data_IF_855104604522
#
_entry.id   IF_855104604522
#
_cell.length_a   1.000
_cell.length_b   1.000
_cell.length_c   1.000
_cell.angle_alpha   90.00
_cell.angle_beta   90.00
_cell.angle_gamma   90.00
#
_symmetry.space_group_name_H-M   'P 1'
#
loop_
_entity.id
_entity.type
_entity.pdbx_description
1 polymer ?
#
# COMPACT_ATOMS: atom_id res chain seq x y z
N UNK A 1 -30.07 -14.30 11.06
CA UNK A 1 -31.35 -12.81 10.67
C UNK A 1 -31.10 -12.78 9.49
N UNK A 2 -32.04 -12.51 8.95
CA UNK A 2 -32.12 -12.11 7.44
C UNK A 2 -31.72 -10.52 7.43
N UNK A 3 -30.81 -10.16 7.05
CA UNK A 3 -30.06 -8.96 7.09
C UNK A 3 -31.15 -8.27 5.78
N UNK A 4 -31.52 -7.34 6.64
CA UNK A 4 -32.61 -6.37 5.66
C UNK A 4 -32.47 -5.39 6.01
N UNK A 5 -32.09 -4.11 4.78
CA UNK A 5 -31.53 -2.82 4.72
C UNK A 5 -32.95 -1.76 5.33
N UNK A 6 -33.24 -0.94 6.17
CA UNK A 6 -34.21 -0.64 6.59
C UNK A 6 -34.66 0.74 5.49
N UNK A 7 -35.74 0.81 5.46
CA UNK A 7 -36.14 1.99 4.67
C UNK A 7 -35.08 3.14 4.78
N UNK A 8 -35.12 3.46 6.09
CA UNK A 8 -33.96 4.59 6.69
C UNK A 8 -32.41 4.60 5.45
N UNK A 9 -31.86 3.70 5.78
CA UNK A 9 -30.47 3.23 5.46
C UNK A 9 -30.71 3.54 3.82
N UNK A 10 -31.93 3.17 3.36
CA UNK A 10 -31.74 3.26 2.12
C UNK A 10 -31.87 4.43 1.21
N UNK A 11 -32.90 5.27 1.86
CA UNK A 11 -32.48 6.34 1.30
C UNK A 11 -31.27 7.36 2.01
N UNK A 12 -30.93 6.93 2.85
CA UNK A 12 -29.38 8.12 3.36
C UNK A 12 -28.85 7.62 2.02
N UNK A 13 -28.11 6.67 1.52
CA UNK A 13 -27.51 5.94 0.16
C UNK A 13 -27.91 6.53 -0.84
N UNK A 14 -29.51 6.93 -0.83
CA UNK A 14 -29.57 7.50 -2.48
C UNK A 14 -29.29 8.94 -2.34
N UNK A 15 -29.84 9.56 -0.99
CA UNK A 15 -28.78 10.97 -0.45
C UNK A 15 -27.45 11.00 -1.24
N UNK A 16 -26.39 10.21 -0.60
CA UNK A 16 -25.33 10.27 -1.12
C UNK A 16 -25.67 10.48 -3.03
N UNK A 17 -25.75 9.41 -3.53
CA UNK A 17 -25.62 8.86 -5.04
C UNK A 17 -26.27 10.10 -5.50
N UNK A 18 -26.71 11.30 -5.23
CA UNK A 18 -27.71 12.65 -5.36
C UNK A 18 -26.48 13.78 -5.28
N UNK A 19 -25.94 13.81 -3.71
CA UNK A 19 -24.65 14.26 -3.60
C UNK A 19 -22.81 14.44 -4.09
N UNK A 20 -22.77 13.18 -4.72
CA UNK A 20 -21.56 13.33 -5.27
C UNK A 20 -21.52 13.09 -7.22
N UNK A 21 -20.57 13.18 -7.65
CA UNK A 21 -21.01 12.71 -8.93
C UNK A 21 -20.70 11.20 -9.15
N UNK A 22 -21.21 10.28 -9.61
CA UNK A 22 -21.21 9.14 -10.29
C UNK A 22 -20.97 8.52 -11.68
N UNK A 23 -21.61 10.04 -12.37
CA UNK A 23 -21.90 9.60 -13.86
C UNK A 23 -20.23 9.33 -14.78
N UNK A 24 -19.44 10.55 -14.31
CA UNK A 24 -17.68 10.48 -14.65
C UNK A 24 -17.29 9.65 -13.69
N UNK A 25 -16.67 8.43 -13.27
CA UNK A 25 -16.25 8.15 -12.58
C UNK A 25 -14.94 8.12 -12.68
N UNK A 26 -14.03 9.29 -13.27
CA UNK A 26 -12.93 9.31 -13.09
C UNK A 26 -11.76 8.63 -12.63
N UNK A 27 -12.08 8.27 -11.03
CA UNK A 27 -11.51 7.89 -9.60
C UNK A 27 -11.35 5.91 -10.31
N UNK A 28 -12.44 5.29 -11.05
CA UNK A 28 -12.11 4.40 -11.35
C UNK A 28 -11.34 3.79 -12.26
N UNK A 29 -10.89 5.04 -13.69
CA UNK A 29 -10.67 5.05 -14.82
C UNK A 29 -9.56 5.25 -13.89
N UNK A 30 -8.86 5.89 -14.05
CA UNK A 30 -7.20 6.33 -13.08
C UNK A 30 -7.09 5.20 -12.48
N UNK A 31 -7.85 4.28 -11.30
CA UNK A 31 -7.56 3.09 -11.02
C UNK A 31 -7.34 1.66 -11.99
N UNK A 32 -7.83 1.94 -13.09
CA UNK A 32 -7.49 0.75 -14.33
C UNK A 32 -6.71 1.05 -14.81
N UNK A 33 -6.22 2.42 -15.19
CA UNK A 33 -5.54 2.75 -16.36
C UNK A 33 -3.73 2.25 -16.27
N UNK A 34 -3.13 1.91 -17.56
CA UNK A 34 -1.96 1.35 -17.32
C UNK A 34 -1.46 0.02 -16.54
N UNK A 35 -2.60 -0.68 -16.30
CA UNK A 35 -2.62 -2.00 -16.02
C UNK A 35 -1.81 -2.60 -17.46
N UNK A 36 -0.58 -3.30 -17.13
CA UNK A 36 0.15 -3.89 -17.83
C UNK A 36 -0.31 -5.57 -17.37
N UNK A 37 -0.25 -5.96 -16.20
CA UNK A 37 -0.36 -6.97 -16.15
C UNK A 37 -1.49 -7.48 -15.79
N UNK A 38 -2.70 -7.91 -15.49
CA UNK A 38 -3.90 -7.62 -14.18
C UNK A 38 -3.93 -9.06 -13.31
N UNK A 39 -4.32 -8.96 -12.26
CA UNK A 39 -4.47 -10.31 -11.31
C UNK A 39 -5.25 -10.24 -10.34
N UNK A 40 -6.68 -10.03 -11.65
CA UNK A 40 -8.25 -10.17 -11.22
C UNK A 40 -8.48 -11.09 -10.15
N UNK A 41 -7.67 -12.24 -9.32
CA UNK A 41 -8.21 -13.65 -8.59
C UNK A 41 -7.18 -13.72 -7.78
N UNK A 42 -6.09 -12.96 -7.17
CA UNK A 42 -5.13 -13.10 -6.39
C UNK A 42 -5.48 -13.61 -4.97
N UNK A 43 -4.82 -14.87 -5.34
CA UNK A 43 -5.26 -15.61 -3.62
C UNK A 43 -3.97 -15.67 -3.61
N UNK A 44 -3.27 -15.69 -2.68
CA UNK A 44 -1.64 -15.98 -1.63
C UNK A 44 -2.18 -16.69 -0.66
N UNK A 45 -1.68 -18.48 -0.72
CA UNK A 45 -1.83 -19.30 -0.09
C UNK A 45 -0.48 -19.91 0.57
N UNK A 46 -0.41 -19.54 1.99
CA UNK A 46 1.12 -20.78 2.33
C UNK A 46 0.28 -21.53 3.21
N UNK A 47 1.17 -22.90 3.36
CA UNK A 47 0.80 -24.15 4.61
C UNK A 47 -0.65 -23.80 4.36
N UNK A 48 -1.69 -23.80 3.71
CA UNK A 48 -3.42 -24.31 3.29
C UNK A 48 -4.19 -23.10 3.85
N UNK A 49 -3.39 -22.12 4.62
CA UNK A 49 -3.85 -20.92 4.79
C UNK A 49 -3.81 -19.39 3.53
N UNK A 50 -4.31 -19.07 3.95
CA UNK A 50 -5.03 -17.81 2.85
C UNK A 50 -4.21 -16.93 3.91
N UNK A 51 -3.20 -16.36 3.46
CA UNK A 51 -2.56 -15.28 3.56
C UNK A 51 -3.19 -13.35 3.05
N UNK A 52 -3.81 -13.50 1.82
CA UNK A 52 -3.84 -12.53 1.15
C UNK A 52 -5.24 -12.77 -0.13
N UNK A 53 -6.54 -12.05 -0.05
CA UNK A 53 -7.37 -12.43 -1.16
C UNK A 53 -8.06 -11.73 -1.41
N UNK A 54 -8.03 -11.10 -3.24
CA UNK A 54 -8.71 -10.34 -3.99
C UNK A 54 -9.82 -10.83 -3.74
N UNK A 55 -9.90 -12.01 -4.33
CA UNK A 55 -10.45 -13.40 -4.70
C UNK A 55 -11.72 -13.46 -3.83
N UNK A 56 -11.75 -13.00 -2.29
CA UNK A 56 -12.86 -13.27 -1.42
C UNK A 56 -13.71 -11.53 -1.93
N UNK A 57 -12.96 -10.92 -2.55
CA UNK A 57 -14.10 -9.67 -2.82
C UNK A 57 -14.70 -9.57 -3.76
N UNK A 58 -14.99 -10.63 -4.73
CA UNK A 58 -15.77 -10.24 -6.26
C UNK A 58 -17.27 -9.84 -5.95
N UNK A 59 -17.13 -10.01 -5.05
CA UNK A 59 -18.67 -9.81 -5.33
C UNK A 59 -19.05 -7.95 -5.32
N UNK A 60 -17.93 -7.37 -5.38
CA UNK A 60 -17.43 -5.74 -5.74
C UNK A 60 -17.62 -5.19 -7.40
N UNK A 61 -17.39 -6.28 -7.83
CA UNK A 61 -18.22 -6.56 -9.63
C UNK A 61 -19.56 -6.13 -9.85
N UNK A 62 -20.01 -6.67 -8.54
CA UNK A 62 -21.94 -6.62 -9.00
C UNK A 62 -22.05 -4.86 -8.60
N UNK A 63 -23.46 -4.70 -8.93
CA UNK A 63 -24.25 -3.05 -8.71
C UNK A 63 -24.00 -2.96 -6.66
N UNK A 64 -23.99 -1.88 -6.91
CA UNK A 64 -23.70 -1.14 -5.47
C UNK A 64 -24.94 -1.90 -5.03
N UNK A 65 -24.87 -2.56 -3.36
CA UNK A 65 -26.58 -3.20 -2.95
C UNK A 65 -26.87 -2.17 -1.97
N UNK A 66 -27.98 -1.46 -1.90
CA UNK A 66 -29.05 -0.54 -1.23
C UNK A 66 -28.16 -0.49 0.45
N UNK A 67 -27.52 -1.57 0.87
CA UNK A 67 -26.88 -1.88 2.25
C UNK A 67 -25.46 -0.84 2.56
N UNK A 68 -24.86 -1.08 1.29
CA UNK A 68 -23.40 -0.57 1.21
C UNK A 68 -23.56 1.12 0.59
N UNK A 69 -22.80 1.77 1.53
CA UNK A 69 -22.64 3.49 0.89
C UNK A 69 -21.82 3.39 -0.40
N UNK A 70 -22.39 4.41 -1.33
CA UNK A 70 -21.95 4.12 -2.65
C UNK A 70 -20.60 4.77 -3.23
N UNK A 71 -20.63 5.62 -2.22
CA UNK A 71 -19.27 6.44 -2.45
C UNK A 71 -18.01 5.28 -1.76
N UNK A 72 -17.81 4.77 -0.50
CA UNK A 72 -17.47 3.95 0.19
C UNK A 72 -17.01 2.26 -0.85
N UNK A 73 -18.51 1.62 -1.75
CA UNK A 73 -18.30 0.54 -2.29
C UNK A 73 -17.63 0.91 -3.75
N UNK A 74 -17.66 1.95 -4.43
CA UNK A 74 -16.70 2.90 -5.78
C UNK A 74 -15.21 2.65 -4.97
N UNK A 75 -15.16 3.05 -3.90
CA UNK A 75 -13.50 3.07 -3.40
C UNK A 75 -13.30 1.93 -3.48
N UNK A 76 -14.27 0.96 -2.64
CA UNK A 76 -13.64 -0.49 -2.51
C UNK A 76 -13.48 -0.98 -4.00
N UNK A 77 -14.10 -0.95 -5.19
CA UNK A 77 -13.99 -0.89 -6.47
C UNK A 77 -12.30 -0.58 -6.91
N UNK A 78 -12.20 0.47 -6.62
CA UNK A 78 -11.01 1.50 -7.09
C UNK A 78 -9.47 0.25 -6.44
N UNK A 79 -9.72 0.09 -5.31
CA UNK A 79 -8.50 -0.55 -4.25
C UNK A 79 -8.98 -2.57 -5.01
N UNK A 80 -10.13 -2.73 -5.35
CA UNK A 80 -9.77 -4.13 -6.11
C UNK A 80 -9.53 -4.20 -7.03
N UNK A 81 -8.92 -3.22 -7.99
CA UNK A 81 -8.25 -3.11 -9.24
C UNK A 81 -6.27 -3.79 -9.10
N UNK A 82 -6.33 -5.27 -9.19
CA UNK A 82 -5.22 -5.62 -8.83
C UNK A 82 -4.19 -5.85 -10.51
N UNK A 83 -3.19 -6.21 -9.98
CA UNK A 83 -1.92 -6.14 -11.15
C UNK A 83 -0.62 -5.46 -10.90
N UNK A 84 -0.03 -5.32 -11.95
CA UNK A 84 1.45 -4.91 -12.19
C UNK A 84 0.66 -3.12 -13.45
N UNK A 85 0.76 -2.14 -12.72
CA UNK A 85 0.45 -1.10 -13.40
C UNK A 85 1.68 -0.27 -13.71
N UNK A 86 1.92 0.46 -15.29
CA UNK A 86 2.90 1.14 -15.45
C UNK A 86 2.51 2.67 -15.60
N UNK A 87 3.65 3.27 -14.16
CA UNK A 87 3.02 4.79 -13.67
C UNK A 87 3.72 5.24 -14.90
N UNK A 88 5.34 5.38 -15.48
CA UNK A 88 6.20 5.77 -16.56
C UNK A 88 6.95 4.70 -17.00
N UNK A 89 7.50 4.72 -18.09
CA UNK A 89 8.38 4.14 -18.31
C UNK A 89 9.28 3.19 -18.04
N UNK A 90 9.25 3.70 -17.02
CA UNK A 90 10.67 2.82 -15.52
C UNK A 90 10.15 3.01 -14.41
N UNK A 91 8.81 3.32 -14.00
CA UNK A 91 7.98 3.50 -13.05
C UNK A 91 6.76 2.70 -12.86
N UNK A 92 6.74 1.28 -12.41
CA UNK A 92 6.22 0.08 -12.08
C UNK A 92 5.51 0.10 -10.77
N UNK A 93 4.00 0.07 -10.57
CA UNK A 93 3.61 -0.27 -9.39
C UNK A 93 2.97 -1.63 -9.58
N UNK A 94 3.33 -2.18 -8.13
CA UNK A 94 2.53 -3.84 -8.16
C UNK A 94 1.21 -3.28 -6.64
N UNK A 95 -0.19 -3.47 -6.81
CA UNK A 95 -1.01 -3.02 -6.23
C UNK A 95 -2.46 -4.03 -6.33
N UNK A 96 -2.78 -4.09 -4.72
CA UNK A 96 -3.45 -5.11 -4.32
C UNK A 96 -3.02 -6.62 -4.13
N UNK A 97 -1.78 -6.49 -4.04
CA UNK A 97 -1.16 -7.40 -3.87
C UNK A 97 -1.08 -7.38 -1.32
N UNK A 98 -1.62 -6.37 -0.80
CA UNK A 98 -1.55 -6.01 0.57
C UNK A 98 -2.22 -5.16 0.80
N UNK A 99 -2.11 -4.23 1.56
CA UNK A 99 -2.58 -2.75 2.31
C UNK A 99 -2.05 -1.71 1.00
N UNK A 100 -1.05 -2.10 0.95
CA UNK A 100 0.09 -1.02 0.43
C UNK A 100 0.49 -0.94 -1.13
N UNK A 101 1.06 -0.52 -1.72
CA UNK A 101 1.83 -0.54 -3.24
C UNK A 101 3.03 -1.01 -2.93
N UNK A 102 3.92 -1.96 -3.70
CA UNK A 102 5.00 -2.05 -3.56
C UNK A 102 5.17 -0.91 -5.04
N UNK A 103 6.42 -0.84 -5.24
CA UNK A 103 6.74 0.05 -6.39
C UNK A 103 8.10 -0.17 -7.03
N UNK A 104 8.34 -0.40 -8.24
CA UNK A 104 9.69 -0.59 -8.74
C UNK A 104 10.44 0.24 -10.02
N UNK A 105 11.28 1.14 -9.48
CA UNK A 105 12.23 1.89 -10.47
C UNK A 105 12.90 1.79 -10.67
N UNK A 106 13.68 1.82 -12.54
CA UNK A 106 14.48 0.94 -12.95
C UNK A 106 15.31 2.41 -13.43
N UNK A 107 16.43 2.04 -13.17
CA UNK A 107 17.43 3.36 -12.78
C UNK A 107 18.45 3.04 -14.62
N UNK A 108 19.25 3.69 -14.71
CA UNK A 108 19.95 3.74 -15.84
C UNK A 108 20.52 2.53 -16.37
N UNK A 109 21.29 2.33 -15.11
CA UNK A 109 22.04 1.04 -15.52
C UNK A 109 21.30 -0.65 -15.18
N UNK A 110 19.99 -0.59 -15.51
CA UNK A 110 19.08 -1.39 -15.68
C UNK A 110 19.23 -2.32 -14.37
N UNK A 111 19.14 -1.55 -13.43
CA UNK A 111 18.66 -2.30 -11.79
C UNK A 111 17.07 -1.91 -11.20
N UNK A 112 17.15 -2.70 -10.45
CA UNK A 112 15.82 -1.86 -9.60
C UNK A 112 16.01 -1.05 -8.45
N UNK A 113 15.53 0.23 -7.76
CA UNK A 113 15.23 0.77 -6.43
C UNK A 113 13.80 0.23 -6.28
N UNK A 114 13.51 -0.70 -5.47
CA UNK A 114 12.12 -0.47 -4.39
C UNK A 114 12.00 0.00 -3.55
N UNK A 115 10.52 1.08 -3.67
CA UNK A 115 10.07 1.58 -2.53
C UNK A 115 8.74 0.60 -2.01
N UNK A 116 8.83 0.71 -0.68
CA UNK A 116 8.28 -0.35 0.13
C UNK A 116 8.26 -1.21 0.00
N UNK A 117 7.91 -2.53 0.50
CA UNK A 117 7.87 -3.89 1.04
C UNK A 117 6.92 -4.15 1.62
N UNK A 118 5.40 -3.69 0.80
CA UNK A 118 4.59 -4.23 1.76
C UNK A 118 4.47 -4.88 3.13
N UNK A 119 3.35 -5.41 4.02
CA UNK A 119 3.10 -5.70 4.98
C UNK A 119 3.72 -7.29 5.80
N UNK A 120 4.00 -8.37 4.47
CA UNK A 120 3.54 -9.78 4.88
C UNK A 120 5.11 -10.25 3.82
N UNK A 121 6.41 -11.15 4.24
CA UNK A 121 6.97 -12.02 3.05
C UNK A 121 6.21 -12.59 2.15
N UNK A 122 5.06 -12.93 2.28
CA UNK A 122 4.59 -13.79 1.62
C UNK A 122 4.08 -12.81 0.50
N UNK A 123 3.54 -11.72 0.56
CA UNK A 123 2.98 -10.82 -0.20
C UNK A 123 3.88 -9.83 -0.56
N UNK A 124 5.20 -9.58 -0.49
CA UNK A 124 5.94 -9.15 -1.33
C UNK A 124 6.70 -10.39 -2.18
N UNK A 125 6.91 -11.17 -1.93
CA UNK A 125 7.38 -12.36 -2.55
C UNK A 125 6.22 -12.70 -3.86
N UNK A 126 5.30 -13.14 -3.63
CA UNK A 126 4.11 -12.69 -4.76
C UNK A 126 4.15 -12.02 -5.79
N UNK A 127 4.54 -10.36 -5.02
CA UNK A 127 4.17 -9.65 -6.25
C UNK A 127 5.64 -9.60 -6.74
N UNK A 128 6.50 -9.82 -6.61
CA UNK A 128 7.83 -9.63 -7.29
C UNK A 128 7.87 -11.28 -8.33
N UNK A 129 7.49 -11.98 -7.85
CA UNK A 129 7.35 -12.83 -8.81
C UNK A 129 6.35 -12.73 -9.42
N UNK A 130 5.20 -11.98 -9.68
CA UNK A 130 4.61 -11.75 -10.44
C UNK A 130 4.93 -10.40 -11.55
N UNK A 131 5.48 -10.02 -10.99
CA UNK A 131 5.98 -9.07 -12.20
C UNK A 131 7.64 -9.24 -12.85
N UNK A 132 8.35 -10.50 -12.40
CA UNK A 132 9.22 -11.11 -13.02
C UNK A 132 8.72 -11.78 -13.80
N UNK A 133 7.57 -12.35 -13.97
CA UNK A 133 7.25 -13.17 -15.01
C UNK A 133 7.22 -12.34 -16.58
N UNK A 134 6.33 -10.94 -15.76
CA UNK A 134 6.19 -10.05 -16.95
C UNK A 134 7.28 -9.24 -17.75
N UNK A 135 8.16 -9.15 -16.46
CA UNK A 135 9.53 -8.61 -17.18
C UNK A 135 10.58 -9.26 -17.75
N UNK A 136 10.35 -10.53 -17.57
CA UNK A 136 10.71 -11.62 -18.50
C UNK A 136 10.66 -11.08 -19.68
N UNK A 137 9.34 -11.17 -20.38
CA UNK A 137 9.01 -11.18 -21.72
C UNK A 137 8.68 -10.23 -22.13
N UNK A 138 9.09 -9.14 -21.50
CA UNK A 138 9.14 -7.64 -22.16
C UNK A 138 10.52 -7.21 -21.81
N UNK A 139 11.67 -7.82 -21.88
CA UNK A 139 12.65 -7.70 -21.92
C UNK A 139 13.68 -6.53 -20.80
N UNK A 140 12.72 -6.44 -19.78
CA UNK A 140 13.42 -5.87 -18.08
C UNK A 140 14.12 -7.04 -17.58
N UNK A 141 15.23 -6.41 -16.62
CA UNK A 141 15.97 -7.39 -15.71
C UNK A 141 14.79 -8.02 -14.89
N UNK A 142 15.11 -9.16 -14.36
CA UNK A 142 14.40 -9.66 -12.84
C UNK A 142 14.44 -8.49 -11.46
N UNK A 143 13.61 -8.52 -10.59
CA UNK A 143 13.75 -8.17 -9.85
C UNK A 143 14.96 -7.93 -8.82
N UNK A 144 14.52 -9.46 -8.53
CA UNK A 144 15.91 -10.43 -7.59
C UNK A 144 17.31 -10.50 -7.97
N UNK A 145 18.01 -10.46 -7.65
CA UNK A 145 19.91 -9.97 -8.45
C UNK A 145 20.14 -8.70 -8.96
N UNK A 146 18.70 -8.02 -9.15
CA UNK A 146 18.99 -6.72 -9.73
C UNK A 146 18.78 -5.39 -8.82
N UNK A 147 18.74 -5.51 -7.59
CA UNK A 147 18.71 -4.54 -6.75
C UNK A 147 19.22 -3.27 -6.36
N UNK A 148 19.18 -2.19 -6.77
CA UNK A 148 20.43 -0.89 -6.44
C UNK A 148 19.88 -0.63 -4.76
N UNK A 149 19.01 -0.80 -4.21
CA UNK A 149 18.21 0.11 -3.21
C UNK A 149 17.21 -0.14 -3.07
N UNK A 150 16.87 -0.41 -1.06
CA UNK A 150 15.33 -0.09 -0.97
C UNK A 150 15.15 1.20 -0.14
N UNK A 151 13.87 1.78 -0.22
CA UNK A 151 13.53 2.80 0.00
C UNK A 151 12.51 2.23 1.19
N UNK A 152 12.11 2.87 1.99
CA UNK A 152 10.97 2.49 3.20
C UNK A 152 10.72 4.44 2.95
N UNK A 153 9.37 4.73 2.78
CA UNK A 153 9.04 5.82 2.74
C UNK A 153 8.39 6.40 4.36
N UNK A 154 8.06 5.13 5.23
CA UNK A 154 7.98 5.88 6.50
C UNK A 154 7.53 4.46 7.17
N UNK A 155 7.63 4.60 8.43
CA UNK A 155 7.56 3.65 9.83
C UNK A 155 6.44 3.00 10.32
N UNK A 156 5.14 2.68 8.93
CA UNK A 156 4.56 1.89 9.21
C UNK A 156 4.64 0.53 8.36
N UNK A 157 4.37 -0.38 9.43
CA UNK A 157 4.29 -2.18 9.01
C UNK A 157 4.38 -2.32 7.76
N UNK A 158 3.46 -1.81 6.76
CA UNK A 158 2.74 -1.82 5.52
C UNK A 158 3.95 -1.70 4.62
N UNK A 159 4.50 -1.01 5.02
CA UNK A 159 5.60 0.02 4.25
C UNK A 159 6.99 -1.06 4.26
N UNK A 160 7.34 -1.58 5.31
CA UNK A 160 8.57 -2.09 5.97
C UNK A 160 8.46 -4.21 5.91
N UNK A 161 7.03 -4.18 6.42
CA UNK A 161 6.74 -5.46 6.99
C UNK A 161 7.04 -7.12 5.72
N UNK A 162 7.16 -6.77 4.78
CA UNK A 162 7.24 -7.90 3.25
C UNK A 162 9.28 -7.68 3.02
N UNK A 163 9.75 -6.75 3.72
CA UNK A 163 11.26 -6.68 2.57
C UNK A 163 11.96 -7.55 2.74
N UNK A 164 11.92 -9.15 3.69
CA UNK A 164 12.58 -10.18 3.36
C UNK A 164 11.86 -10.72 2.00
N UNK A 165 10.72 -10.73 1.39
CA UNK A 165 9.88 -11.54 0.40
C UNK A 165 10.66 -10.45 -0.55
N UNK A 166 11.07 -9.90 -1.00
CA UNK A 166 11.84 -9.04 -2.05
C UNK A 166 13.02 -10.72 -2.73
N UNK A 167 13.43 -11.32 -1.37
CA UNK A 167 14.67 -12.68 -1.57
C UNK A 167 14.22 -13.72 -1.84
N UNK A 168 14.43 -14.36 -2.38
CA UNK A 168 14.11 -16.26 -2.69
C UNK A 168 14.50 -16.90 -1.68
N UNK A 169 15.69 -17.14 -0.75
CA UNK A 169 15.69 -17.32 -0.12
C UNK A 169 15.61 -16.74 1.56
N UNK A 170 14.59 -15.69 1.53
CA UNK A 170 14.26 -14.71 2.59
C UNK A 170 15.52 -13.91 3.28
N UNK A 171 16.87 -13.94 2.80
CA UNK A 171 17.46 -13.25 3.55
C UNK A 171 18.02 -11.98 2.93
N UNK A 172 17.91 -11.22 3.30
CA UNK A 172 18.41 -9.30 2.67
C UNK A 172 19.67 -9.52 2.38
N UNK A 173 20.06 -9.10 1.17
CA UNK A 173 21.47 -9.26 0.45
C UNK A 173 22.51 -7.72 1.34
N UNK A 174 23.62 -7.64 2.50
CA UNK A 174 23.71 -7.22 2.99
C UNK A 174 24.32 -5.69 2.04
N UNK A 175 24.75 -6.33 0.54
CA UNK A 175 24.93 -4.95 -0.23
C UNK A 175 24.08 -4.07 -0.90
N UNK A 176 22.58 -4.63 -0.31
CA UNK A 176 21.36 -3.74 -0.95
C UNK A 176 21.48 -2.61 -0.15
N UNK A 177 21.59 -1.39 -0.02
CA UNK A 177 21.70 -0.27 0.52
C UNK A 177 19.55 -0.15 1.06
N UNK A 178 19.35 -0.06 2.41
CA UNK A 178 17.88 0.29 2.74
C UNK A 178 18.57 1.54 3.06
N UNK A 179 17.30 2.47 2.83
CA UNK A 179 17.15 4.21 3.13
C UNK A 179 16.00 4.23 3.58
N UNK A 180 15.83 5.58 4.90
CA UNK A 180 14.53 4.80 5.74
C UNK A 180 14.77 7.04 5.77
N UNK A 181 13.56 7.72 6.63
CA UNK A 181 13.85 8.88 7.10
C UNK A 181 14.87 8.47 8.63
N UNK A 182 14.85 10.05 8.95
CA UNK A 182 15.22 9.67 10.29
C UNK A 182 13.97 9.69 10.95
N UNK A 183 14.89 8.72 12.38
CA UNK A 183 14.20 8.31 13.51
C UNK A 183 13.19 7.00 12.96
N UNK A 184 13.29 6.68 12.18
CA UNK A 184 12.37 5.08 11.46
C UNK A 184 12.84 3.80 12.25
N UNK A 185 13.89 3.47 12.99
CA UNK A 185 13.69 2.70 13.87
C UNK A 185 13.34 2.93 14.98
N UNK A 186 13.23 3.96 15.52
CA UNK A 186 12.65 4.33 16.86
C UNK A 186 10.82 4.34 16.72
N UNK A 187 10.71 4.73 15.50
CA UNK A 187 8.84 5.29 15.41
C UNK A 187 8.54 3.79 15.01
N UNK A 188 9.04 2.85 14.09
CA UNK A 188 8.72 1.51 13.87
C UNK A 188 8.84 0.57 14.87
N UNK A 189 9.62 0.64 16.20
CA UNK A 189 9.31 -0.34 17.12
C UNK A 189 8.48 0.13 18.40
N UNK A 190 8.57 1.52 18.49
CA UNK A 190 7.78 2.22 19.54
C UNK A 190 6.30 2.82 20.16
N UNK A 191 5.72 2.34 18.67
CA UNK A 191 4.30 2.31 18.51
C UNK A 191 3.19 1.34 18.99
N UNK A 192 4.30 0.49 18.60
CA UNK A 192 3.78 -1.06 18.90
C UNK A 192 4.07 -1.19 20.13
N UNK A 193 5.30 -0.98 20.70
CA UNK A 193 5.68 -1.77 22.32
C UNK A 193 4.41 -1.76 23.77
N UNK A 194 4.44 -0.18 23.68
CA UNK A 194 4.39 0.29 24.86
C UNK A 194 1.97 0.05 25.02
N UNK A 195 1.34 0.09 23.70
CA UNK A 195 -0.02 0.11 23.94
C UNK A 195 -0.59 -0.91 23.12
N UNK A 196 0.34 -2.04 22.31
CA UNK A 196 0.11 -2.51 21.27
C UNK A 196 -1.14 -3.59 21.55
N UNK A 197 -1.17 -4.04 22.69
CA UNK A 197 -2.15 -5.27 23.26
C UNK A 197 -3.75 -4.57 22.67
N UNK A 198 -3.75 -3.44 23.34
CA UNK A 198 -5.08 -2.37 23.25
C UNK A 198 -4.97 -1.79 21.56
N UNK A 199 -4.39 -1.49 20.97
CA UNK A 199 -4.19 -1.18 19.59
C UNK A 199 -4.84 -2.29 18.98
N UNK A 200 -3.81 -3.45 18.77
CA UNK A 200 -4.35 -4.46 18.17
C UNK A 200 -5.76 -5.38 18.65
N UNK A 201 -6.32 -4.71 19.79
CA UNK A 201 -7.69 -5.40 19.99
C UNK A 201 -8.64 -4.35 19.49
N UNK A 202 -8.32 -3.00 19.13
CA UNK A 202 -9.16 -2.45 18.52
C UNK A 202 -9.24 -1.98 16.89
N UNK A 203 -7.75 -2.29 16.44
CA UNK A 203 -7.59 -2.69 15.04
C UNK A 203 -8.46 -4.18 14.63
N UNK A 204 -8.86 -4.38 15.06
CA UNK A 204 -10.03 -5.39 15.25
C UNK A 204 -11.29 -5.14 14.47
N UNK A 205 -11.71 -3.84 15.29
CA UNK A 205 -12.89 -3.84 14.90
C UNK A 205 -12.40 -2.66 13.53
N UNK A 206 -11.44 -1.99 13.88
CA UNK A 206 -11.02 -0.37 12.87
C UNK A 206 -11.35 -1.31 11.06
N UNK A 207 -10.36 -2.83 11.16
CA UNK A 207 -10.30 -3.10 9.97
C UNK A 207 -11.52 -4.35 9.60
N UNK A 208 -12.21 -4.32 10.44
CA UNK A 208 -13.20 -5.77 10.51
C UNK A 208 -12.06 -6.36 10.32
N UNK A 209 -11.63 -7.27 10.87
CA UNK A 209 -10.65 -8.38 10.87
C UNK A 209 -11.58 -9.97 10.74
N UNK A 210 -12.69 -10.01 11.73
CA UNK A 210 -13.54 -11.27 11.99
C UNK A 210 -15.00 -10.60 10.91
N UNK A 211 -14.80 -9.97 10.39
CA UNK A 211 -16.11 -9.76 9.62
C UNK A 211 -15.78 -10.75 8.01
N UNK A 212 -16.72 -11.06 7.45
CA UNK A 212 -17.14 -11.85 6.38
C UNK A 212 -16.74 -10.73 5.01
N UNK A 213 -16.29 -10.42 3.78
CA UNK A 213 -16.04 -10.25 3.10
C UNK A 213 -17.21 -10.37 2.16
N UNK A 214 -18.22 -9.11 2.26
CA UNK A 214 -19.58 -9.31 1.72
C UNK A 214 -20.16 -7.84 1.34
N UNK A 215 -21.34 -7.39 0.89
CA UNK A 215 -22.03 -6.29 1.19
C UNK A 215 -22.59 -6.76 2.28
N UNK A 216 -22.85 -7.32 3.34
CA UNK A 216 -23.00 -6.71 4.68
C UNK A 216 -21.91 -6.73 5.65
N UNK A 217 -20.77 -6.80 5.69
CA UNK A 217 -19.65 -7.18 5.86
C UNK A 217 -18.76 -6.38 5.68
N UNK A 218 -16.98 -6.29 5.43
CA UNK A 218 -16.12 -5.63 5.21
C UNK A 218 -15.92 -5.78 3.77
N UNK A 219 -15.93 -4.67 3.25
CA UNK A 219 -15.56 -3.76 2.24
C UNK A 219 -14.20 -3.49 1.32
N UNK A 220 -13.77 -2.49 2.24
CA UNK A 220 -12.52 -2.75 2.33
C UNK A 220 -11.89 -1.69 3.76
N UNK A 221 -10.87 -0.99 3.58
CA UNK A 221 -10.15 -0.25 4.55
C UNK A 221 -9.58 0.98 4.29
N UNK A 222 -10.14 1.82 2.90
CA UNK A 222 -10.33 3.25 2.71
C UNK A 222 -8.70 3.26 1.84
N UNK A 223 -7.75 2.99 2.16
CA UNK A 223 -6.61 2.98 1.77
C UNK A 223 -6.52 1.84 0.45
N UNK A 224 -6.53 0.89 0.91
CA UNK A 224 -6.84 -0.33 0.85
C UNK A 224 -7.64 -1.63 0.48
N UNK A 225 -7.60 -2.71 -0.22
CA UNK A 225 -8.46 -3.42 0.12
C UNK A 225 -8.67 -4.34 1.95
N UNK A 226 -7.67 -4.27 2.60
CA UNK A 226 -7.79 -4.95 3.70
C UNK A 226 -6.05 -5.29 4.02
N UNK A 227 -5.44 -6.07 5.38
CA UNK A 227 -4.40 -6.22 5.80
C UNK A 227 -4.31 -7.77 5.48
N UNK A 228 -2.87 -7.71 4.90
CA UNK A 228 -2.55 -9.46 4.80
C UNK A 228 -2.54 -10.31 6.09
N UNK A 229 -2.70 -11.56 6.08
CA UNK A 229 -2.23 -12.02 7.86
C UNK A 229 -1.04 -12.79 7.28
N UNK A 230 0.02 -12.43 6.94
CA UNK A 230 1.72 -13.26 6.86
C UNK A 230 2.35 -12.90 7.84
N UNK A 231 3.64 -13.15 7.51
CA UNK A 231 4.80 -13.18 8.17
C UNK A 231 5.46 -12.26 7.88
N UNK A 232 5.60 -11.13 9.33
CA UNK A 232 5.88 -9.34 9.49
C UNK A 232 7.67 -9.98 9.24
N UNK A 233 8.35 -9.13 8.49
CA UNK A 233 10.06 -9.11 8.84
C UNK A 233 10.41 -7.44 9.24
N UNK A 234 11.19 -6.96 9.62
CA UNK A 234 11.77 -5.98 10.09
C UNK A 234 13.18 -6.36 9.13
N UNK A 235 14.09 -5.10 9.25
CA UNK A 235 15.47 -5.08 8.38
C UNK A 235 15.86 -3.51 9.40
N UNK A 236 17.12 -3.53 9.87
CA UNK A 236 17.99 -2.60 10.33
C UNK A 236 18.05 -1.76 9.02
N UNK A 237 18.13 -0.34 8.94
CA UNK A 237 17.85 0.50 7.85
C UNK A 237 20.18 0.97 8.04
N UNK A 238 20.42 0.77 6.44
CA UNK A 238 21.78 0.65 6.05
C UNK A 238 22.13 2.74 6.15
N UNK A 239 21.03 3.00 5.56
CA UNK A 239 21.01 5.19 5.31
C UNK A 239 19.75 5.19 5.98
N UNK A 240 20.05 6.73 6.70
CA UNK A 240 18.98 7.21 7.51
C UNK A 240 19.27 8.91 6.35
N UNK A 241 17.95 9.15 6.68
CA UNK A 241 17.49 10.40 5.57
C UNK A 241 17.55 11.92 6.89
N UNK A 242 18.62 12.72 6.84
CA UNK A 242 18.60 13.29 8.13
C UNK A 242 18.12 14.60 7.84
N UNK A 243 18.46 15.38 6.42
CA UNK A 243 17.90 16.44 5.54
C UNK A 243 17.42 16.35 4.97
N UNK A 244 16.32 17.23 3.79
CA UNK A 244 16.27 17.00 2.61
C UNK A 244 17.14 16.93 1.45
N UNK A 245 17.38 16.31 0.81
CA UNK A 245 18.58 16.02 0.39
C UNK A 245 18.77 15.08 -1.02
N UNK A 246 19.59 15.03 -2.07
CA UNK A 246 19.52 14.35 -2.96
C UNK A 246 20.58 13.12 -2.76
N UNK A 247 20.24 12.29 -3.28
CA UNK A 247 21.15 10.85 -3.29
C UNK A 247 21.22 10.58 -4.61
N UNK A 248 22.40 10.35 -5.39
CA UNK A 248 22.03 9.23 -6.62
C UNK A 248 22.46 8.04 -6.07
N UNK A 249 21.44 7.12 -6.74
CA UNK A 249 21.61 5.66 -6.56
C UNK A 249 21.31 4.77 -7.70
N UNK A 250 22.61 4.46 -7.55
CA UNK A 250 22.93 3.47 -9.21
C UNK A 250 22.90 4.55 -10.39
N UNK A 251 23.13 5.88 -9.93
CA UNK A 251 23.21 6.67 -11.45
C UNK A 251 21.91 7.50 -11.52
N UNK A 252 20.42 7.22 -10.95
CA UNK A 252 19.67 7.74 -10.69
C UNK A 252 19.56 9.19 -9.30
N UNK A 253 19.50 10.23 -9.67
CA UNK A 253 19.29 11.39 -8.72
C UNK A 253 17.18 10.99 -7.89
N UNK A 254 17.58 10.73 -6.58
CA UNK A 254 16.48 10.91 -6.10
C UNK A 254 16.49 12.20 -4.74
N UNK A 255 15.54 12.96 -5.17
CA UNK A 255 15.40 14.19 -4.13
C UNK A 255 14.15 13.69 -2.76
N UNK A 256 15.20 13.56 -1.89
CA UNK A 256 14.08 12.88 -0.59
C UNK A 256 13.96 14.58 -0.08
N UNK A 257 12.39 14.43 0.56
CA UNK A 257 12.25 15.51 1.39
C UNK A 257 11.33 14.84 2.80
N UNK A 258 11.67 15.14 3.44
CA UNK A 258 11.96 14.26 5.00
C UNK A 258 10.07 15.33 5.50
N UNK A 259 9.12 14.58 6.11
CA UNK A 259 7.71 15.20 6.68
C UNK A 259 7.83 14.41 7.51
N UNK A 260 8.61 14.45 8.91
CA UNK A 260 8.07 13.78 9.93
C UNK A 260 7.02 14.73 10.92
N UNK A 261 6.21 13.20 11.10
CA UNK A 261 4.84 13.97 12.20
C UNK A 261 3.49 14.33 11.63
N UNK A 262 3.61 13.77 9.99
CA UNK A 262 2.43 13.72 8.96
C UNK A 262 1.73 12.32 9.01
N UNK A 263 1.96 11.66 8.49
CA UNK A 263 1.05 10.65 8.43
C UNK A 263 1.87 9.78 9.41
N UNK A 264 3.06 9.94 9.60
CA UNK A 264 3.86 8.91 10.77
C UNK A 264 4.97 9.34 11.23
N UNK A 265 5.29 9.80 12.49
CA UNK A 265 6.57 10.20 13.05
C UNK A 265 8.17 10.09 12.25
N UNK A 266 8.72 9.39 11.75
CA UNK A 266 9.33 9.21 10.54
C UNK A 266 8.98 9.58 9.44
N UNK A 267 8.69 9.59 8.40
CA UNK A 267 8.37 9.89 7.11
C UNK A 267 9.08 10.56 6.09
N UNK A 268 9.30 10.76 4.56
CA UNK A 268 9.49 11.40 3.37
C UNK A 268 8.81 11.30 2.32
N UNK A 269 8.47 11.96 1.52
CA UNK A 269 8.70 11.79 0.11
C UNK A 269 9.81 11.61 -0.73
N UNK A 270 9.87 11.32 -1.79
CA UNK A 270 10.76 11.36 -2.88
C UNK A 270 10.19 11.68 -4.29
N UNK A 271 10.79 12.60 -4.80
CA UNK A 271 10.76 13.11 -5.93
C UNK A 271 12.27 12.49 -7.29
N UNK A 272 11.26 12.16 -8.28
CA UNK A 272 12.50 11.48 -9.52
C UNK A 272 12.57 12.41 -10.62
N UNK A 273 13.74 13.28 -10.66
CA UNK A 273 13.67 14.53 -11.44
C UNK A 273 13.64 13.99 -12.92
N UNK A 274 15.08 12.93 -12.80
CA UNK A 274 14.70 12.56 -14.55
C UNK A 274 13.43 11.57 -15.03
N UNK A 275 12.62 11.51 -14.16
CA UNK A 275 11.07 11.10 -14.72
C UNK A 275 9.75 11.84 -14.68
N UNK A 276 10.02 12.80 -13.55
CA UNK A 276 9.20 14.20 -13.73
C UNK A 276 8.50 13.26 -12.66
N UNK A 277 8.75 12.43 -11.67
CA UNK A 277 7.59 11.64 -10.61
C UNK A 277 7.97 12.00 -9.14
N UNK A 278 6.71 12.04 -8.94
CA UNK A 278 6.72 12.62 -7.53
C UNK A 278 5.90 11.41 -7.07
N UNK A 279 6.85 10.55 -5.75
CA UNK A 279 6.28 10.15 -5.07
C UNK A 279 6.02 10.82 -3.93
N UNK A 280 4.77 10.63 -3.09
CA UNK A 280 4.04 11.37 -2.39
C UNK A 280 4.27 10.60 -0.80
N UNK A 281 5.11 9.50 -0.30
CA UNK A 281 4.79 8.38 0.84
C UNK A 281 3.58 8.13 0.99
N UNK A 282 2.89 8.42 2.29
CA UNK A 282 1.16 8.37 2.45
C UNK A 282 1.02 10.03 2.90
N UNK A 283 1.77 10.73 2.66
CA UNK A 283 1.14 12.12 2.37
C UNK A 283 -0.10 12.66 1.90
N UNK A 284 -0.25 12.02 0.43
CA UNK A 284 -1.24 12.38 0.06
C UNK A 284 -1.37 11.09 -0.87
N UNK A 285 -2.99 10.59 -0.91
CA UNK A 285 -3.85 9.19 -1.13
C UNK A 285 -5.07 10.08 -1.35
N UNK A 286 -5.76 8.75 -2.04
CA UNK A 286 -6.85 9.49 -2.90
C UNK A 286 -8.17 8.90 -1.75
N UNK A 287 -7.95 9.50 -0.66
CA UNK A 287 -8.53 9.81 0.72
C UNK A 287 -8.28 10.44 1.83
N UNK A 288 -9.07 10.97 2.62
CA UNK A 288 -9.30 11.91 3.73
C UNK A 288 -8.55 11.05 4.67
N UNK A 289 -6.49 11.28 5.34
CA UNK A 289 -6.11 10.04 6.02
C UNK A 289 -6.26 10.66 7.42
N UNK A 290 -5.90 9.88 8.59
CA UNK A 290 -6.26 9.99 10.01
C UNK A 290 -5.57 11.01 11.02
N UNK A 291 -5.74 12.24 10.78
CA UNK A 291 -5.45 12.92 11.81
C UNK A 291 -5.47 12.29 13.27
N UNK A 292 -6.42 11.31 13.42
CA UNK A 292 -6.11 10.55 14.84
C UNK A 292 -7.10 8.68 14.04
N UNK A 293 -5.91 7.36 14.04
CA UNK A 293 -6.59 6.49 14.03
C UNK A 293 -7.45 5.55 15.27
N UNK A 294 -8.40 5.06 14.68
CA UNK A 294 -9.55 4.61 15.79
C UNK A 294 -9.10 3.37 16.54
N UNK A 295 -7.67 2.89 15.73
CA UNK A 295 -6.68 1.75 16.63
C UNK A 295 -6.63 2.47 18.06
N UNK A 296 -5.96 3.80 18.09
CA UNK A 296 -5.67 4.44 19.13
C UNK A 296 -4.42 4.53 18.64
N UNK A 297 -4.16 5.93 18.17
CA UNK A 297 -2.31 6.38 18.45
C UNK A 297 -1.77 7.90 19.18
N UNK A 298 -1.04 8.46 18.79
CA UNK A 298 -1.06 9.53 18.74
C UNK A 298 -1.41 10.56 18.12
N UNK A 299 -2.33 11.60 18.19
CA UNK A 299 -2.94 12.48 17.28
C UNK A 299 -1.49 13.43 16.65
N UNK A 300 -1.88 13.33 15.32
CA UNK A 300 -1.21 13.68 13.88
C UNK A 300 -1.74 15.45 13.91
N UNK A 301 -0.42 16.03 13.57
CA UNK A 301 -0.62 17.50 13.35
C UNK A 301 -1.29 17.68 12.01
N UNK A 302 -2.39 18.10 11.57
CA UNK A 302 -3.01 18.79 10.24
C UNK A 302 -2.52 19.94 9.89
N UNK A 303 -2.14 20.15 10.76
CA UNK A 303 -1.38 21.83 10.28
C UNK A 303 -0.39 21.55 9.62
N UNK A 304 0.94 20.65 10.38
CA UNK A 304 2.05 20.33 9.67
C UNK A 304 1.95 19.76 9.06
N UNK A 305 1.20 19.06 8.63
CA UNK A 305 1.03 18.66 7.39
C UNK A 305 0.26 19.34 5.88
N UNK A 306 -1.18 20.00 6.50
CA UNK A 306 -0.64 21.08 5.49
C UNK A 306 0.26 21.76 4.81
N UNK A 307 1.49 22.03 5.74
CA UNK A 307 2.58 22.66 4.66
C UNK A 307 3.71 22.11 4.49
#
# INVERSE_FOLDING_TARGET
MEKHTTKETQKENSNVKKQLNFADNHEFMLASQNCVAPFNHLEIIQDGKVIWSQKAYAFLEEECPNCANPSLWENARCNHQTGLFRVTEQIFQLRGFDMANLTLVLTPNNKWIVFDTLMSIECSRAAIEFADRWFNENGYPEVEGNLAGIIISHSHVDHFGGIRGLFKDFKVDPSVPIYVPEGFTEAAISENLMVGKAMGRRAVFQYGSSLEKSPFGSLSVGIGQGQSTGTISFELPTCEITENKIIAIDGLDLDFQLTPGTEAPAEMNTYIPAYQALWMAENCTCTMHNLYTLRGAQIRDGKSWSR
#
